data_IF_317380805203
#
_entry.id   IF_317380805203
#
_cell.length_a   1.000
_cell.length_b   1.000
_cell.length_c   1.000
_cell.angle_alpha   90.00
_cell.angle_beta   90.00
_cell.angle_gamma   90.00
#
_symmetry.space_group_name_H-M   'P 1'
#
loop_
_entity.id
_entity.type
_entity.pdbx_description
1 polymer ?
#
# COMPACT_ATOMS: atom_id res chain seq x y z
N UNK A 1 7.35 -2.47 16.30
CA UNK A 1 6.49 -1.64 16.05
C UNK A 1 4.97 -1.81 16.32
N UNK A 2 4.49 -2.98 16.23
CA UNK A 2 2.87 -3.67 16.28
C UNK A 2 2.58 -3.44 17.84
N UNK A 3 3.98 -4.00 18.25
CA UNK A 3 3.14 -4.22 20.06
C UNK A 3 3.79 -2.98 20.58
N UNK A 4 4.38 -2.06 20.45
CA UNK A 4 4.17 -0.69 20.89
C UNK A 4 3.21 0.13 20.65
N UNK A 5 3.01 0.17 19.57
CA UNK A 5 1.51 0.99 19.04
C UNK A 5 0.91 0.45 20.08
N UNK A 6 0.26 -1.31 20.09
CA UNK A 6 -0.60 -1.63 20.46
C UNK A 6 -0.76 -1.25 22.69
N UNK A 7 0.79 -1.40 22.46
CA UNK A 7 0.87 -0.88 24.23
C UNK A 7 0.28 0.57 24.54
N UNK A 8 0.91 1.12 23.96
CA UNK A 8 -0.02 3.08 23.80
C UNK A 8 -1.20 2.95 24.07
N UNK A 9 -1.49 2.30 22.81
CA UNK A 9 -3.06 2.12 22.72
C UNK A 9 -4.54 1.83 23.80
N UNK A 10 -3.33 0.51 24.27
CA UNK A 10 -3.97 0.34 25.75
C UNK A 10 -3.72 0.96 26.90
N UNK A 11 -2.86 1.36 26.96
CA UNK A 11 -2.53 2.12 27.85
C UNK A 11 -3.38 3.96 27.35
N UNK A 12 -3.69 4.36 26.90
CA UNK A 12 -4.28 5.42 26.34
C UNK A 12 -5.78 5.52 26.80
N UNK A 13 -6.33 4.12 26.46
CA UNK A 13 -7.95 3.60 26.38
C UNK A 13 -7.76 3.11 28.25
N UNK A 14 -6.96 2.51 28.80
CA UNK A 14 -7.16 2.59 30.78
C UNK A 14 -6.91 3.89 31.10
N UNK A 15 -5.92 5.04 30.51
CA UNK A 15 -5.71 6.41 30.79
C UNK A 15 -7.48 7.02 30.41
N UNK A 16 -7.85 6.94 29.70
CA UNK A 16 -9.43 7.68 29.19
C UNK A 16 -10.57 6.61 30.37
N UNK A 17 -10.52 5.75 30.59
CA UNK A 17 -11.21 4.98 31.89
C UNK A 17 -10.97 5.48 33.22
N UNK A 18 -9.65 5.54 33.28
CA UNK A 18 -9.55 6.07 34.85
C UNK A 18 -9.86 7.66 35.29
N UNK A 19 -9.38 8.22 34.13
CA UNK A 19 -10.07 9.79 34.23
C UNK A 19 -11.64 10.30 34.01
N UNK A 20 -12.62 9.05 33.40
CA UNK A 20 -13.72 9.53 33.38
C UNK A 20 -14.26 8.54 34.79
N UNK A 21 -13.34 7.78 35.44
CA UNK A 21 -13.63 7.43 36.86
C UNK A 21 -13.93 8.56 37.91
N UNK A 22 -12.69 9.27 37.88
CA UNK A 22 -12.22 10.31 38.44
C UNK A 22 -13.45 11.36 38.70
N UNK A 23 -13.81 11.61 36.79
CA UNK A 23 -14.73 12.65 36.87
C UNK A 23 -16.46 12.37 37.99
N UNK A 24 -16.53 11.18 37.53
CA UNK A 24 -17.95 10.51 37.84
C UNK A 24 -17.68 9.84 39.05
N UNK A 25 -16.66 9.83 40.18
CA UNK A 25 -16.81 9.10 41.71
C UNK A 25 -15.59 10.33 42.59
N UNK A 26 -16.29 11.25 42.93
CA UNK A 26 -15.60 11.80 43.65
C UNK A 26 -14.55 11.61 44.99
N UNK A 27 -15.01 9.87 45.61
CA UNK A 27 -14.64 9.65 46.13
C UNK A 27 -13.47 8.66 45.88
N UNK A 28 -12.94 8.23 45.03
CA UNK A 28 -11.58 7.50 44.08
C UNK A 28 -10.97 8.74 43.71
N UNK A 29 -11.11 10.04 43.34
CA UNK A 29 -10.12 10.98 42.98
C UNK A 29 -9.64 11.40 44.81
N UNK A 30 -10.93 11.57 46.04
CA UNK A 30 -9.97 11.89 47.17
C UNK A 30 -8.63 11.47 47.78
N UNK A 31 -9.55 9.59 47.25
CA UNK A 31 -8.46 8.48 47.69
C UNK A 31 -6.92 8.74 47.01
N UNK A 32 -6.96 8.84 45.61
CA UNK A 32 -5.82 9.21 44.84
C UNK A 32 -5.22 10.50 45.11
N UNK A 33 -5.76 11.34 44.95
CA UNK A 33 -5.12 12.59 45.96
C UNK A 33 -4.59 12.39 47.03
N UNK A 34 -5.27 12.16 47.61
CA UNK A 34 -4.42 12.12 49.57
C UNK A 34 -3.31 10.82 49.29
N UNK A 35 -3.46 9.71 48.44
CA UNK A 35 -2.38 8.83 48.29
C UNK A 35 -0.85 9.34 47.47
N UNK A 36 -1.14 10.01 46.65
CA UNK A 36 -0.27 10.92 45.99
C UNK A 36 0.04 12.30 46.24
N UNK A 37 -0.32 12.62 47.26
CA UNK A 37 -0.46 14.18 47.85
C UNK A 37 -0.47 15.14 46.78
N UNK A 38 -1.18 14.98 45.96
CA UNK A 38 -1.55 15.79 44.96
C UNK A 38 -2.47 16.66 45.61
N UNK A 39 -2.39 17.91 45.84
CA UNK A 39 -3.00 19.23 46.79
C UNK A 39 -4.29 19.11 46.68
N UNK A 40 -5.28 19.11 48.11
CA UNK A 40 -6.97 19.48 47.85
C UNK A 40 -7.08 20.15 46.91
N UNK A 41 -6.98 20.71 46.51
CA UNK A 41 -6.73 21.74 45.57
C UNK A 41 -7.74 21.40 43.87
N UNK A 42 -8.99 21.49 44.05
CA UNK A 42 -9.24 21.11 42.88
C UNK A 42 -9.24 21.11 41.03
N UNK A 43 -8.48 22.51 41.21
CA UNK A 43 -8.13 22.85 40.13
C UNK A 43 -6.70 22.00 39.46
N UNK A 44 -5.57 22.17 40.34
CA UNK A 44 -4.65 21.66 40.33
C UNK A 44 -4.55 20.24 39.78
N UNK A 45 -5.65 19.14 40.72
CA UNK A 45 -5.87 18.09 39.81
C UNK A 45 -6.26 17.87 38.79
N UNK A 46 -7.66 18.49 37.85
CA UNK A 46 -7.97 18.19 36.72
C UNK A 46 -7.17 19.18 35.90
N UNK A 47 -6.05 20.07 36.16
CA UNK A 47 -5.11 20.31 35.26
C UNK A 47 -4.19 19.70 34.79
N UNK A 48 -3.29 18.93 36.35
CA UNK A 48 -2.35 17.78 35.92
C UNK A 48 -2.68 16.47 35.33
N UNK A 49 -4.36 16.44 35.75
CA UNK A 49 -5.28 15.14 34.78
C UNK A 49 -5.53 15.63 33.44
N UNK A 50 -5.50 16.88 32.99
CA UNK A 50 -5.74 17.46 31.19
C UNK A 50 -3.78 17.48 30.69
N UNK A 51 -2.81 17.79 31.39
CA UNK A 51 -1.93 17.50 30.89
C UNK A 51 -1.13 15.91 30.58
N UNK A 52 -1.40 15.28 31.62
CA UNK A 52 -0.97 14.01 31.50
C UNK A 52 -1.71 13.56 30.35
N UNK A 53 -3.09 14.29 29.89
CA UNK A 53 -4.20 13.45 28.95
C UNK A 53 -3.75 14.09 27.53
N UNK A 54 -3.15 15.16 27.78
CA UNK A 54 -2.36 16.25 26.44
C UNK A 54 -1.39 15.20 26.06
N UNK A 55 -0.22 14.76 26.54
CA UNK A 55 1.11 14.37 26.55
C UNK A 55 0.67 12.89 25.90
N UNK A 56 -0.27 11.97 26.83
CA UNK A 56 -0.53 11.04 25.80
C UNK A 56 -1.18 10.86 24.79
N UNK A 57 -2.15 11.72 24.16
CA UNK A 57 -2.38 11.93 23.33
C UNK A 57 -1.90 12.02 22.42
N UNK A 58 -1.03 13.14 22.99
CA UNK A 58 0.66 13.47 21.48
C UNK A 58 1.28 11.95 21.24
N UNK A 59 1.67 12.04 22.27
CA UNK A 59 2.78 10.39 22.31
C UNK A 59 1.62 9.44 21.14
N UNK A 60 0.40 9.36 21.34
CA UNK A 60 -0.41 8.47 20.48
C UNK A 60 -0.34 8.45 19.12
N UNK A 61 -0.62 10.13 18.72
CA UNK A 61 -0.89 10.69 17.58
C UNK A 61 0.86 10.35 16.98
N UNK A 62 2.09 10.80 17.23
CA UNK A 62 3.70 10.57 16.62
C UNK A 62 3.63 9.07 16.70
N UNK A 63 3.57 8.47 17.46
CA UNK A 63 3.18 6.39 17.51
C UNK A 63 2.59 6.49 15.78
N UNK A 64 1.48 6.69 15.88
CA UNK A 64 0.27 6.58 14.48
C UNK A 64 1.18 7.04 13.16
N UNK A 65 1.49 8.26 13.33
CA UNK A 65 2.25 8.98 12.09
C UNK A 65 3.58 8.48 11.77
N UNK A 66 4.49 8.00 13.02
CA UNK A 66 5.68 6.95 12.66
C UNK A 66 5.29 6.07 11.72
N UNK A 67 4.04 4.76 12.69
CA UNK A 67 3.69 3.65 12.25
C UNK A 67 3.80 3.74 10.48
N UNK A 68 2.62 5.26 10.05
CA UNK A 68 2.30 5.32 8.62
C UNK A 68 3.19 5.75 8.04
N UNK A 69 4.33 6.56 8.18
CA UNK A 69 5.43 6.89 7.39
C UNK A 69 6.55 5.56 7.39
N UNK A 70 6.62 4.76 8.41
CA UNK A 70 7.59 4.08 8.12
C UNK A 70 7.41 2.92 7.35
N UNK A 71 5.42 2.39 7.21
CA UNK A 71 5.22 1.92 6.20
C UNK A 71 5.12 2.21 4.87
N UNK A 72 5.02 3.49 4.67
CA UNK A 72 5.17 4.56 2.89
C UNK A 72 6.49 4.35 2.93
N UNK A 73 7.69 4.19 4.02
CA UNK A 73 9.18 4.31 3.20
C UNK A 73 9.47 2.78 2.70
N UNK A 74 8.50 1.64 3.74
CA UNK A 74 9.33 0.47 3.42
C UNK A 74 8.43 0.28 1.95
N UNK A 75 7.47 0.39 1.76
CA UNK A 75 6.62 0.41 0.20
C UNK A 75 7.62 1.36 -1.18
N UNK A 76 8.05 2.39 -0.95
CA UNK A 76 8.85 2.95 -1.65
C UNK A 76 10.23 2.28 -1.88
N UNK A 77 10.77 1.43 -0.99
CA UNK A 77 12.23 0.80 -1.07
C UNK A 77 11.79 -0.51 -1.75
N UNK A 78 10.56 -1.02 -1.67
CA UNK A 78 10.12 -2.03 -2.49
C UNK A 78 9.91 -2.28 -4.09
N UNK A 79 8.67 -0.68 -4.19
CA UNK A 79 9.02 -0.72 -5.49
C UNK A 79 10.12 -0.09 -6.75
N UNK A 80 11.31 0.31 -5.39
CA UNK A 80 12.49 0.54 -6.45
C UNK A 80 13.11 -0.58 -6.68
N UNK A 81 12.75 -1.36 -6.09
CA UNK A 81 13.81 -3.02 -5.94
C UNK A 81 12.92 -4.00 -6.91
N UNK A 82 11.66 -3.03 -7.63
CA UNK A 82 10.78 -3.96 -8.17
C UNK A 82 11.20 -3.78 -9.75
N UNK A 83 11.17 -2.19 -9.88
CA UNK A 83 11.37 -1.40 -10.80
C UNK A 83 12.95 -1.72 -11.30
N UNK A 84 14.30 -1.84 -10.51
CA UNK A 84 15.31 -2.21 -11.15
C UNK A 84 15.06 -3.27 -11.10
N UNK A 85 14.18 -4.47 -10.97
CA UNK A 85 14.60 -6.30 -11.33
C UNK A 85 13.50 -6.24 -12.68
N UNK A 86 12.68 -5.18 -12.68
CA UNK A 86 11.74 -4.98 -14.44
C UNK A 86 12.57 -4.39 -15.34
N UNK A 87 13.53 -3.67 -14.80
CA UNK A 87 14.51 -3.16 -15.17
C UNK A 87 15.67 -4.57 -16.31
N UNK A 88 16.57 -5.07 -15.21
CA UNK A 88 17.65 -6.29 -15.57
C UNK A 88 16.62 -7.04 -16.36
N UNK A 89 15.19 -7.50 -16.51
CA UNK A 89 14.56 -8.39 -16.83
C UNK A 89 14.16 -8.03 -18.61
N UNK A 90 14.42 -6.36 -18.81
CA UNK A 90 13.68 -6.07 -19.90
C UNK A 90 15.44 -6.01 -20.68
N UNK A 91 16.69 -5.50 -20.04
CA UNK A 91 17.58 -5.44 -20.64
C UNK A 91 17.94 -6.95 -20.82
N UNK A 92 17.85 -7.93 -20.23
CA UNK A 92 17.91 -9.12 -20.55
C UNK A 92 17.41 -9.47 -21.60
N UNK A 93 16.68 -9.46 -21.59
CA UNK A 93 15.15 -9.69 -23.11
C UNK A 93 15.87 -8.97 -24.29
N UNK A 94 16.15 -7.95 -24.72
CA UNK A 94 16.70 -7.09 -25.30
C UNK A 94 17.80 -7.58 -25.69
N UNK A 95 18.70 -7.88 -24.45
CA UNK A 95 19.95 -8.17 -24.97
C UNK A 95 20.09 -9.99 -26.00
N UNK A 96 18.82 -10.67 -25.43
CA UNK A 96 18.45 -12.25 -26.44
C UNK A 96 18.10 -11.81 -27.46
N UNK A 97 17.26 -10.53 -27.35
CA UNK A 97 16.42 -10.62 -28.70
C UNK A 97 17.78 -9.54 -30.05
N UNK A 98 18.91 -8.72 -29.58
CA UNK A 98 19.65 -8.55 -30.39
C UNK A 98 20.72 -9.51 -30.78
N UNK A 99 21.30 -10.68 -29.72
CA UNK A 99 21.53 -11.80 -30.12
C UNK A 99 20.87 -12.43 -31.18
N UNK A 100 19.70 -12.77 -31.00
CA UNK A 100 19.12 -13.30 -32.29
C UNK A 100 18.83 -12.44 -33.48
N UNK A 101 19.04 -10.94 -33.22
CA UNK A 101 19.69 -10.33 -34.38
C UNK A 101 20.65 -10.59 -34.87
N UNK A 102 21.52 -10.40 -34.38
CA UNK A 102 23.18 -10.62 -35.29
C UNK A 102 23.41 -11.75 -35.66
N UNK A 103 22.73 -13.17 -34.84
CA UNK A 103 22.85 -14.19 -35.32
C UNK A 103 22.59 -14.56 -36.65
N UNK A 104 21.24 -13.82 -37.06
CA UNK A 104 20.78 -13.67 -38.45
C UNK A 104 21.38 -13.16 -39.59
N UNK A 105 22.14 -14.31 -40.47
CA UNK A 105 22.90 -13.58 -41.71
C UNK A 105 21.66 -13.17 -42.32
N UNK A 106 21.77 -12.06 -42.89
CA UNK A 106 21.22 -11.49 -44.59
C UNK A 106 20.02 -11.18 -44.44
N UNK A 107 19.97 -10.03 -45.05
CA UNK A 107 18.34 -10.02 -45.57
C UNK A 107 18.10 -10.65 -46.56
N UNK A 108 16.76 -11.16 -46.18
CA UNK A 108 15.90 -11.58 -47.26
C UNK A 108 14.90 -10.80 -47.26
N UNK A 109 14.81 -9.68 -47.96
CA UNK A 109 13.54 -9.17 -48.13
C UNK A 109 12.11 -10.45 -48.31
N UNK A 110 11.16 -10.25 -47.73
CA UNK A 110 9.92 -11.47 -47.81
C UNK A 110 8.93 -11.10 -46.79
N UNK A 111 7.87 -10.33 -47.35
CA UNK A 111 6.47 -10.57 -47.39
C UNK A 111 5.95 -10.89 -46.02
N UNK A 112 4.90 -10.30 -45.69
CA UNK A 112 4.16 -10.35 -44.83
C UNK A 112 2.66 -11.25 -44.79
N UNK A 113 3.05 -12.99 -44.50
CA UNK A 113 1.63 -13.66 -44.58
C UNK A 113 0.98 -13.49 -43.41
N UNK A 114 0.13 -13.11 -44.02
CA UNK A 114 -1.17 -13.41 -42.86
C UNK A 114 -1.31 -14.59 -42.81
N UNK A 115 -1.40 -15.63 -41.64
CA UNK A 115 -1.96 -16.61 -41.92
C UNK A 115 -3.63 -16.97 -42.35
N UNK A 116 -3.45 -17.99 -43.60
CA UNK A 116 -4.64 -18.36 -44.20
C UNK A 116 -5.16 -19.61 -43.55
N UNK A 117 -6.35 -18.97 -42.95
CA UNK A 117 -7.06 -20.27 -42.03
C UNK A 117 -7.51 -21.09 -42.98
N UNK A 118 -6.74 -21.90 -43.25
CA UNK A 118 -7.04 -23.13 -44.19
C UNK A 118 -8.24 -24.36 -43.24
N UNK A 119 -9.41 -23.88 -43.26
CA UNK A 119 -10.15 -25.17 -42.93
C UNK A 119 -10.49 -26.62 -43.66
N UNK A 120 -9.37 -27.47 -42.92
CA UNK A 120 -9.78 -28.89 -43.17
C UNK A 120 -9.99 -29.94 -41.59
N UNK A 121 -10.86 -30.82 -42.21
CA UNK A 121 -11.66 -31.66 -40.62
C UNK A 121 -10.56 -32.22 -40.75
N UNK A 122 -10.24 -33.10 -38.79
CA UNK A 122 -10.08 -33.97 -38.27
C UNK A 122 -10.74 -35.32 -38.62
N UNK A 123 -9.83 -36.35 -38.86
CA UNK A 123 -9.49 -37.40 -37.46
C UNK A 123 -8.36 -37.91 -37.89
N UNK A 124 -7.35 -38.53 -36.69
CA UNK A 124 -7.03 -39.95 -36.59
C UNK A 124 -5.18 -39.66 -35.51
N UNK A 125 -5.87 -40.34 -34.28
CA UNK A 125 -4.70 -40.28 -32.93
C UNK A 125 -3.36 -40.95 -33.81
N UNK A 126 -2.53 -39.88 -32.80
CA UNK A 126 -1.29 -40.28 -32.53
C UNK A 126 -0.94 -39.53 -31.44
N UNK A 127 -0.06 -39.70 -30.64
CA UNK A 127 0.47 -38.87 -29.30
C UNK A 127 1.39 -37.97 -29.33
N UNK A 128 1.68 -37.00 -29.49
CA UNK A 128 2.64 -36.15 -29.61
C UNK A 128 2.48 -35.85 -28.16
N UNK A 129 3.59 -35.65 -27.88
CA UNK A 129 4.48 -35.31 -26.26
C UNK A 129 3.99 -34.11 -26.24
N UNK A 130 3.19 -33.27 -25.44
CA UNK A 130 3.04 -31.96 -25.42
C UNK A 130 4.00 -31.37 -24.77
N UNK A 131 4.67 -30.16 -25.79
CA UNK A 131 5.26 -28.99 -25.17
C UNK A 131 4.52 -28.38 -23.88
N UNK A 132 5.26 -28.07 -23.03
CA UNK A 132 5.01 -28.06 -21.48
C UNK A 132 4.48 -26.42 -21.65
N UNK A 133 3.35 -26.09 -22.17
CA UNK A 133 2.91 -24.28 -21.66
C UNK A 133 3.14 -24.44 -20.10
N UNK A 134 3.94 -22.75 -20.05
CA UNK A 134 3.83 -22.56 -18.57
C UNK A 134 2.28 -22.29 -18.14
N UNK A 135 2.09 -23.51 -17.29
CA UNK A 135 0.65 -22.93 -16.49
C UNK A 135 0.91 -22.11 -15.22
N UNK A 136 0.17 -20.91 -15.70
CA UNK A 136 0.91 -20.08 -14.39
C UNK A 136 0.63 -20.64 -13.34
N UNK A 137 1.15 -20.28 -11.81
CA UNK A 137 0.97 -20.64 -10.35
C UNK A 137 -1.31 -19.87 -10.31
N UNK A 138 -2.15 -20.16 -11.51
CA UNK A 138 -3.59 -19.66 -10.73
C UNK A 138 -3.58 -19.57 -9.21
N UNK A 139 -3.38 -20.29 -8.50
CA UNK A 139 -3.74 -20.58 -6.94
C UNK A 139 -2.68 -20.18 -6.13
N UNK A 140 -1.98 -19.28 -6.19
CA UNK A 140 -1.11 -19.33 -4.83
C UNK A 140 -2.37 -18.75 -3.65
N UNK A 141 -2.85 -19.06 -2.20
CA UNK A 141 -3.72 -18.55 -1.44
C UNK A 141 -3.46 -17.41 -0.66
N UNK A 142 -2.51 -16.78 -0.97
CA UNK A 142 -1.59 -15.34 -0.58
C UNK A 142 -1.75 -14.03 -1.71
N UNK A 143 -2.18 -14.43 -2.45
CA UNK A 143 -2.85 -13.30 -2.97
C UNK A 143 -4.15 -13.26 -3.64
N UNK A 144 -4.64 -11.82 -2.82
CA UNK A 144 -5.80 -11.23 -2.37
C UNK A 144 -6.32 -11.57 -4.43
N UNK A 145 -7.55 -12.35 -4.58
CA UNK A 145 -8.39 -12.22 -5.85
C UNK A 145 -9.55 -10.69 -5.82
N UNK A 146 -8.94 -9.54 -5.77
CA UNK A 146 -9.78 -8.69 -6.36
C UNK A 146 -10.00 -8.49 -7.62
N UNK A 147 -11.13 -8.79 -8.56
CA UNK A 147 -11.64 -8.37 -9.73
C UNK A 147 -10.88 -7.26 -10.22
N UNK A 148 -10.05 -6.79 -11.18
CA UNK A 148 -9.88 -5.53 -11.45
C UNK A 148 -10.93 -4.68 -12.04
N UNK A 149 -11.81 -4.04 -11.92
CA UNK A 149 -12.86 -3.51 -12.36
C UNK A 149 -12.74 -2.22 -11.41
N UNK A 150 -11.94 -1.03 -12.17
CA UNK A 150 -11.67 0.26 -11.76
C UNK A 150 -11.29 1.07 -12.80
N UNK A 151 -12.25 1.37 -13.93
CA UNK A 151 -11.70 2.40 -15.00
C UNK A 151 -10.12 3.05 -14.71
N UNK A 152 -9.34 3.22 -14.70
CA UNK A 152 -8.74 4.39 -14.73
C UNK A 152 -9.16 5.87 -15.06
N UNK A 153 -9.49 6.58 -14.43
CA UNK A 153 -9.66 7.80 -14.65
C UNK A 153 -8.38 8.86 -14.14
N UNK A 154 -7.62 8.67 -15.28
CA UNK A 154 -6.17 9.54 -15.20
C UNK A 154 -6.38 10.64 -16.17
N UNK A 155 -7.64 10.94 -16.84
CA UNK A 155 -7.48 12.15 -17.40
C UNK A 155 -8.22 13.30 -16.87
N UNK A 156 -7.38 14.26 -16.37
CA UNK A 156 -7.90 15.58 -15.89
C UNK A 156 -8.63 16.25 -17.52
N UNK A 157 -9.62 16.86 -17.04
CA UNK A 157 -10.60 17.79 -18.04
C UNK A 157 -9.39 18.94 -18.36
N UNK A 158 -9.36 18.66 -19.83
CA UNK A 158 -8.68 19.70 -20.26
C UNK A 158 -9.48 21.48 -19.90
N UNK A 159 -8.54 22.01 -19.52
CA UNK A 159 -9.05 23.82 -19.04
C UNK A 159 -9.37 24.09 -20.13
N UNK A 160 -10.55 24.96 -20.86
CA UNK A 160 -10.87 25.22 -22.02
C UNK A 160 -10.08 26.76 -21.73
N UNK A 161 -9.68 27.00 -22.97
CA UNK A 161 -8.91 28.26 -23.31
C UNK A 161 -9.53 29.42 -23.49
N UNK A 162 -8.94 30.03 -22.45
CA UNK A 162 -9.42 31.72 -21.94
C UNK A 162 -8.81 32.53 -23.10
N UNK A 163 -9.22 32.36 -24.44
CA UNK A 163 -8.80 33.27 -25.53
C UNK A 163 -9.90 33.68 -26.29
N UNK A 164 -10.82 34.22 -25.59
CA UNK A 164 -12.07 35.16 -26.14
C UNK A 164 -12.10 36.17 -25.03
N UNK A 165 -11.31 37.12 -25.41
CA UNK A 165 -11.46 39.08 -24.99
C UNK A 165 -12.61 39.17 -26.03
N UNK A 166 -13.35 39.47 -26.29
CA UNK A 166 -14.46 40.63 -26.77
C UNK A 166 -13.69 41.75 -26.34
N UNK A 167 -13.34 42.44 -27.19
CA UNK A 167 -13.04 43.81 -27.18
C UNK A 167 -14.66 44.79 -27.68
N UNK A 168 -14.63 45.51 -26.21
CA UNK A 168 -15.44 46.85 -26.56
C UNK A 168 -17.08 46.76 -26.66
#
# INVERSE_FOLDING_TARGET
MLALKRLVTILVMVYLLLALLFILSPATRDAVAGAFGLGTDMSTFYWVLFIVAAVLLAVQLLVENLDSTMLRRNISQHEGKINELKARLYDQQMELREREFQQRPGVVTGTTTYPETVYTPSPTTTPVPEATRPVFPQEDPSLPNAPLQQPNSIIPPASPDVDERPVR
#
